data_IF_735343291685
#
_entry.id   IF_735343291685
#
_cell.length_a   1.000
_cell.length_b   1.000
_cell.length_c   1.000
_cell.angle_alpha   90.00
_cell.angle_beta   90.00
_cell.angle_gamma   90.00
#
_symmetry.space_group_name_H-M   'P 1'
#
loop_
_entity.id
_entity.type
_entity.pdbx_description
1 polymer ?
#
# COMPACT_ATOMS: atom_id res chain seq x y z
N UNK A 1 -4.48 -25.88 4.55
CA UNK A 1 -3.26 -25.17 4.39
C UNK A 1 -4.02 -24.09 5.45
N UNK A 2 -2.90 -23.63 6.51
CA UNK A 2 -3.72 -22.49 7.10
C UNK A 2 -2.17 -21.92 6.99
N UNK A 3 -2.31 -20.12 6.61
CA UNK A 3 -1.75 -19.13 5.76
C UNK A 3 -1.83 -18.24 6.48
N UNK A 4 -0.69 -17.78 6.86
CA UNK A 4 -0.33 -15.95 7.93
C UNK A 4 -0.39 -15.37 6.89
N UNK A 5 -0.80 -13.73 7.23
CA UNK A 5 -0.63 -12.50 6.13
C UNK A 5 -0.52 -11.71 7.32
N UNK A 6 0.76 -11.18 7.09
CA UNK A 6 1.11 -9.65 7.52
C UNK A 6 1.02 -8.09 6.67
N UNK A 7 -0.20 -7.48 7.44
CA UNK A 7 0.46 -6.41 6.38
C UNK A 7 1.23 -5.28 7.53
N UNK A 8 1.80 -5.08 6.84
CA UNK A 8 2.98 -4.14 7.50
C UNK A 8 3.19 -2.69 7.62
N UNK A 9 2.50 -2.17 7.99
CA UNK A 9 1.57 -0.54 7.67
C UNK A 9 2.60 0.28 8.22
N UNK A 10 2.75 1.36 7.98
CA UNK A 10 3.25 2.78 8.76
C UNK A 10 2.36 2.60 10.29
N UNK A 11 1.93 2.84 10.96
CA UNK A 11 1.45 3.53 11.98
C UNK A 11 0.62 2.13 12.62
N UNK A 12 0.51 0.46 12.05
CA UNK A 12 0.18 -0.49 12.60
C UNK A 12 0.54 -1.58 12.18
N UNK A 13 1.00 -3.16 12.12
CA UNK A 13 1.27 -4.11 11.74
C UNK A 13 -0.16 -5.28 11.49
N UNK A 14 -0.81 -5.68 10.91
CA UNK A 14 -1.68 -6.56 11.16
C UNK A 14 -1.42 -7.88 10.71
N UNK A 15 -1.42 -8.55 11.76
CA UNK A 15 -1.38 -10.05 11.64
C UNK A 15 -2.23 -11.03 11.58
N UNK A 16 -2.49 -11.75 10.20
CA UNK A 16 -3.97 -12.35 10.43
C UNK A 16 -3.67 -13.66 9.91
N UNK A 17 -4.53 -14.56 10.15
CA UNK A 17 -4.68 -16.27 10.05
C UNK A 17 -5.87 -16.61 9.10
N UNK A 18 -5.68 -17.01 8.01
CA UNK A 18 -6.84 -18.03 7.14
C UNK A 18 -6.40 -18.94 6.45
N UNK A 19 -6.80 -18.83 5.30
CA UNK A 19 -6.45 -19.91 4.21
C UNK A 19 -6.61 -19.19 2.96
N UNK A 20 -6.46 -20.25 2.10
CA UNK A 20 -6.20 -19.99 0.27
C UNK A 20 -7.56 -19.69 -0.17
N UNK A 21 -8.64 -19.78 0.81
CA UNK A 21 -10.02 -19.65 -0.29
C UNK A 21 -10.42 -17.68 0.75
N UNK A 22 -9.22 -16.83 1.18
CA UNK A 22 -9.45 -16.07 1.63
C UNK A 22 -10.11 -16.16 2.96
N UNK A 23 -10.93 -16.83 3.64
CA UNK A 23 -11.26 -16.84 5.22
C UNK A 23 -10.18 -16.49 6.12
N UNK A 24 -10.12 -15.41 6.76
CA UNK A 24 -9.65 -15.15 7.77
C UNK A 24 -10.68 -15.52 9.26
N UNK A 25 -9.62 -16.78 9.89
CA UNK A 25 -9.98 -16.96 11.21
C UNK A 25 -9.91 -16.17 12.60
N UNK A 26 -8.94 -15.54 12.03
CA UNK A 26 -8.31 -14.06 13.42
C UNK A 26 -7.65 -13.26 12.44
N UNK A 27 -7.16 -12.63 13.48
CA UNK A 27 -6.05 -11.46 13.03
C UNK A 27 -6.17 -10.43 14.15
N UNK A 28 -4.89 -9.83 14.33
CA UNK A 28 -4.25 -8.90 15.85
C UNK A 28 -4.01 -7.41 15.04
N UNK A 29 -3.93 -6.81 15.41
CA UNK A 29 -3.18 -5.27 15.25
C UNK A 29 -2.18 -5.14 16.42
N UNK A 30 -0.91 -4.91 16.26
CA UNK A 30 0.34 -4.21 16.96
C UNK A 30 0.64 -3.02 16.38
N UNK A 31 0.52 -2.13 17.24
CA UNK A 31 1.50 -0.84 16.81
C UNK A 31 2.44 -0.60 16.36
N UNK A 32 3.15 -0.04 15.00
CA UNK A 32 4.54 -0.09 14.65
C UNK A 32 5.35 0.74 15.51
N UNK A 33 6.02 0.26 15.99
CA UNK A 33 7.43 0.74 16.68
C UNK A 33 8.70 0.82 16.44
N UNK A 34 9.65 0.41 16.48
CA UNK A 34 10.91 -0.13 16.13
C UNK A 34 10.94 -1.71 15.68
N UNK A 35 11.63 -2.27 14.53
CA UNK A 35 11.68 -3.52 14.62
C UNK A 35 12.00 -4.44 15.61
N UNK A 36 12.75 -4.43 16.55
CA UNK A 36 13.21 -4.60 17.61
C UNK A 36 11.96 -5.12 18.72
N UNK A 37 11.04 -3.89 18.85
CA UNK A 37 9.96 -4.33 19.69
C UNK A 37 9.08 -4.92 19.16
N UNK A 38 8.79 -4.69 17.39
CA UNK A 38 7.60 -5.02 16.71
C UNK A 38 7.43 -6.47 16.50
N UNK A 39 8.95 -6.57 15.86
CA UNK A 39 9.01 -7.89 15.17
C UNK A 39 9.20 -8.90 15.94
N UNK A 40 9.17 -8.79 17.17
CA UNK A 40 9.32 -10.51 17.74
C UNK A 40 7.69 -10.51 18.34
N UNK A 41 6.97 -9.49 18.63
CA UNK A 41 5.66 -9.68 18.99
C UNK A 41 4.60 -10.47 18.03
N UNK A 42 5.12 -10.02 16.58
CA UNK A 42 4.44 -10.60 15.36
C UNK A 42 4.91 -12.16 15.04
N UNK A 43 6.44 -12.61 15.52
CA UNK A 43 7.06 -14.02 15.49
C UNK A 43 6.12 -14.97 16.44
N UNK A 44 5.78 -14.24 17.67
CA UNK A 44 5.37 -15.12 18.76
C UNK A 44 4.00 -15.32 18.57
N UNK A 45 3.30 -14.45 17.60
CA UNK A 45 1.81 -14.45 17.44
C UNK A 45 1.65 -15.63 16.17
N UNK A 46 3.06 -15.82 15.36
CA UNK A 46 2.68 -16.67 13.93
C UNK A 46 3.10 -17.55 14.31
N UNK A 47 4.32 -18.11 15.17
CA UNK A 47 5.03 -19.41 15.75
C UNK A 47 3.63 -20.31 16.81
N UNK A 48 3.16 -20.18 17.62
CA UNK A 48 1.64 -20.13 17.85
C UNK A 48 0.84 -20.99 16.97
N UNK A 49 0.42 -20.49 15.71
CA UNK A 49 -0.75 -21.18 14.52
C UNK A 49 -0.45 -22.06 13.94
N UNK A 50 0.67 -22.52 13.87
CA UNK A 50 0.85 -23.56 12.96
C UNK A 50 0.91 -22.82 11.61
N UNK A 51 1.16 -22.00 10.85
CA UNK A 51 1.17 -21.58 9.72
C UNK A 51 2.12 -22.49 8.54
N UNK A 52 1.97 -22.95 7.18
CA UNK A 52 2.65 -23.30 6.41
C UNK A 52 3.21 -22.55 5.47
N UNK A 53 2.78 -21.15 5.48
CA UNK A 53 3.44 -20.08 4.75
C UNK A 53 2.92 -18.57 5.30
N UNK A 54 3.84 -17.71 5.04
CA UNK A 54 3.45 -16.21 5.22
C UNK A 54 3.36 -15.35 4.51
N UNK A 55 2.34 -14.50 3.88
CA UNK A 55 2.43 -13.31 3.13
C UNK A 55 2.73 -12.23 3.95
N UNK A 56 3.33 -11.61 3.45
CA UNK A 56 3.78 -10.16 3.58
C UNK A 56 3.53 -9.06 2.55
N UNK A 57 2.20 -7.36 3.12
CA UNK A 57 2.29 -6.91 2.42
C UNK A 57 3.21 -5.57 3.04
N UNK A 58 3.86 -5.00 2.39
CA UNK A 58 4.89 -4.12 3.45
C UNK A 58 4.98 -2.76 2.64
N UNK A 59 4.85 -1.56 3.64
CA UNK A 59 5.00 0.05 3.60
C UNK A 59 6.49 -0.27 2.88
N UNK A 60 6.75 0.77 1.74
CA UNK A 60 7.56 0.83 1.26
C UNK A 60 8.32 2.18 1.62
N UNK A 61 9.87 2.15 0.29
CA UNK A 61 10.04 1.81 -0.40
C UNK A 61 10.70 -0.42 -0.08
N UNK A 62 10.56 -0.44 -0.74
CA UNK A 62 11.06 -2.04 -0.46
C UNK A 62 12.06 -3.33 -1.55
N UNK A 63 12.72 -3.57 -1.43
CA UNK A 63 13.55 -4.63 -2.62
C UNK A 63 12.86 -5.98 -3.08
N UNK A 64 12.37 -5.89 -4.20
CA UNK A 64 11.39 -6.86 -4.76
C UNK A 64 12.73 -7.81 -5.73
N UNK A 65 13.70 -7.25 -5.37
CA UNK A 65 14.36 -8.25 -6.83
C UNK A 65 14.95 -8.96 -6.49
N UNK A 66 14.57 -10.22 -6.76
CA UNK A 66 15.70 -11.64 -6.27
C UNK A 66 17.07 -12.15 -6.28
N UNK A 67 17.22 -11.10 -7.55
CA UNK A 67 19.00 -11.43 -7.57
C UNK A 67 19.63 -10.12 -6.70
N UNK A 68 18.92 -9.64 -6.03
CA UNK A 68 19.40 -8.58 -4.50
C UNK A 68 20.12 -9.17 -3.61
N UNK A 69 21.25 -8.42 -3.22
CA UNK A 69 21.54 -8.94 -1.48
C UNK A 69 20.85 -8.84 -0.46
N UNK A 70 19.76 -7.47 -1.43
CA UNK A 70 19.41 -7.04 -0.19
C UNK A 70 17.69 -7.26 -0.34
N UNK A 71 17.02 -8.40 -1.22
CA UNK A 71 15.84 -8.51 -1.69
C UNK A 71 15.21 -8.70 -0.23
N UNK A 72 14.30 -8.43 -0.12
CA UNK A 72 13.31 -8.64 1.48
C UNK A 72 13.49 -7.69 2.56
N UNK A 73 14.35 -6.70 2.09
CA UNK A 73 14.42 -5.50 2.78
C UNK A 73 13.54 -3.79 2.73
N UNK A 74 13.45 -3.10 3.57
CA UNK A 74 12.59 -2.20 3.89
C UNK A 74 13.85 -1.62 3.52
N UNK A 75 13.92 -0.41 2.53
CA UNK A 75 15.13 0.32 2.16
C UNK A 75 15.17 1.52 2.61
N UNK A 76 15.34 2.69 1.55
CA UNK A 76 14.90 4.56 2.20
C UNK A 76 13.70 4.75 2.52
N UNK A 77 12.92 4.02 3.60
CA UNK A 77 11.72 4.33 4.22
C UNK A 77 12.02 5.86 5.15
N UNK A 78 11.36 6.76 5.21
CA UNK A 78 10.86 7.95 5.98
C UNK A 78 10.42 7.33 7.16
N UNK A 79 10.66 5.89 7.93
CA UNK A 79 10.62 5.50 8.97
C UNK A 79 11.83 4.97 9.61
N UNK A 80 12.61 5.46 9.74
CA UNK A 80 14.36 5.83 10.54
C UNK A 80 14.33 4.20 10.94
N UNK A 81 13.58 3.77 11.72
CA UNK A 81 14.11 2.77 13.36
C UNK A 81 13.94 1.51 11.45
N UNK A 82 13.16 1.35 10.66
CA UNK A 82 12.84 0.56 10.08
C UNK A 82 13.65 0.22 8.51
N UNK A 83 14.72 1.32 8.27
CA UNK A 83 15.64 1.49 7.13
C UNK A 83 16.24 0.60 7.04
N UNK A 84 16.79 -0.19 6.13
CA UNK A 84 17.76 -1.12 5.52
C UNK A 84 17.64 -2.65 6.83
N UNK A 85 16.29 -2.41 6.76
CA UNK A 85 15.94 -3.96 7.94
C UNK A 85 15.16 -5.11 7.16
N UNK A 86 15.69 -5.98 6.99
CA UNK A 86 15.60 -7.68 6.40
C UNK A 86 14.11 -7.93 6.99
N UNK A 87 12.83 -7.73 6.79
CA UNK A 87 12.05 -8.07 7.20
C UNK A 87 11.72 -9.60 6.75
N UNK A 88 11.83 -9.79 5.31
CA UNK A 88 11.84 -11.72 5.03
C UNK A 88 12.92 -12.34 5.92
N UNK A 89 13.58 -12.23 6.00
CA UNK A 89 14.90 -12.63 6.93
C UNK A 89 14.33 -12.61 7.99
N UNK A 90 14.05 -12.18 8.58
CA UNK A 90 13.39 -12.13 10.29
C UNK A 90 13.08 -12.98 10.54
N UNK A 91 11.16 -13.50 9.41
CA UNK A 91 10.61 -14.25 9.66
C UNK A 91 10.83 -15.18 8.74
N UNK A 92 11.61 -15.58 8.09
CA UNK A 92 11.59 -17.10 6.93
C UNK A 92 12.89 -17.48 8.40
N UNK A 93 13.82 -16.77 9.10
CA UNK A 93 14.78 -17.50 9.91
C UNK A 93 14.42 -17.75 11.03
N UNK A 94 12.73 -17.12 11.80
CA UNK A 94 12.57 -17.64 12.68
C UNK A 94 11.37 -18.77 12.92
N UNK A 95 10.44 -18.45 11.61
CA UNK A 95 9.12 -19.46 11.20
C UNK A 95 10.01 -20.64 10.38
N UNK A 96 10.77 -20.77 10.33
CA UNK A 96 11.34 -21.69 8.83
C UNK A 96 10.37 -21.95 7.75
N UNK A 97 9.33 -21.28 7.30
CA UNK A 97 8.70 -21.57 6.29
C UNK A 97 8.72 -20.43 5.16
N UNK A 98 7.97 -20.87 3.83
CA UNK A 98 7.70 -20.00 2.74
C UNK A 98 7.42 -18.33 3.23
N UNK A 99 7.92 -17.66 2.56
CA UNK A 99 7.78 -15.87 3.12
C UNK A 99 7.38 -15.39 1.72
N UNK A 100 6.50 -15.10 1.44
CA UNK A 100 6.02 -14.09 -0.13
C UNK A 100 5.99 -12.83 0.72
N UNK A 101 6.50 -11.72 -0.45
CA UNK A 101 6.69 -10.34 0.02
C UNK A 101 6.82 -9.42 -0.85
N UNK A 102 5.60 -8.47 -1.27
CA UNK A 102 5.12 -7.16 -1.95
C UNK A 102 5.09 -6.31 -1.12
N UNK A 103 4.85 -5.13 -1.70
CA UNK A 103 3.97 -4.22 -1.09
C UNK A 103 3.02 -4.17 -0.69
N UNK A 104 2.16 -3.45 0.23
CA UNK A 104 0.42 -3.18 0.94
C UNK A 104 -0.22 -3.05 -0.01
N UNK A 105 -0.09 -2.48 -1.07
CA UNK A 105 -0.74 -1.98 -2.27
C UNK A 105 -0.84 -3.20 -3.29
N UNK A 106 0.24 -3.89 -3.20
CA UNK A 106 0.38 -5.08 -4.55
C UNK A 106 -0.54 -6.09 -3.43
N UNK A 107 -0.18 -5.99 -2.50
CA UNK A 107 -1.24 -7.26 -1.47
C UNK A 107 -2.52 -7.14 -1.64
N UNK A 108 -2.57 -5.60 -1.62
CA UNK A 108 -4.46 -5.30 -2.12
C UNK A 108 -4.77 -5.93 -3.19
N UNK A 109 -4.33 -5.26 -4.41
CA UNK A 109 -4.43 -5.00 -5.84
C UNK A 109 -4.74 -7.24 -5.63
N UNK A 110 -3.72 -7.64 -5.55
CA UNK A 110 -3.87 -9.37 -5.90
C UNK A 110 -5.20 -9.97 -4.76
N UNK A 111 -5.77 -9.31 -3.90
CA UNK A 111 -6.47 -9.48 -2.67
C UNK A 111 -7.39 -9.49 -3.91
N UNK A 112 -8.09 -8.28 -4.33
CA UNK A 112 -9.05 -8.47 -5.47
C UNK A 112 -9.11 -8.99 -6.55
N UNK A 113 -7.66 -9.01 -6.52
CA UNK A 113 -7.80 -10.20 -8.29
C UNK A 113 -8.10 -11.38 -7.89
N UNK A 114 -7.80 -11.84 -6.68
CA UNK A 114 -8.38 -13.12 -6.12
C UNK A 114 -9.47 -13.63 -5.91
N UNK A 115 -10.09 -12.59 -4.50
CA UNK A 115 -11.70 -13.19 -4.03
C UNK A 115 -12.49 -11.66 -4.61
N UNK A 116 -11.72 -10.51 -4.85
CA UNK A 116 -12.73 -9.64 -4.81
C UNK A 116 -13.06 -9.25 -6.27
N UNK A 117 -13.49 -7.95 -6.53
CA UNK A 117 -14.03 -7.50 -7.76
C UNK A 117 -13.17 -7.35 -8.67
N UNK A 118 -12.29 -7.77 -8.83
CA UNK A 118 -11.20 -7.48 -10.42
C UNK A 118 -10.90 -9.38 -10.26
N UNK A 119 -12.04 -10.01 -9.69
CA UNK A 119 -11.26 -11.53 -10.11
C UNK A 119 -12.11 -12.02 -11.19
N UNK A 120 -10.79 -12.70 -11.89
CA UNK A 120 -11.50 -13.42 -13.60
C UNK A 120 -10.68 -11.97 -14.30
N UNK A 121 -10.41 -10.82 -13.92
CA UNK A 121 -9.96 -9.86 -15.16
C UNK A 121 -8.44 -10.08 -14.93
N UNK A 122 -7.51 -9.35 -16.23
CA UNK A 122 -6.59 -9.82 -16.88
C UNK A 122 -5.64 -8.11 -16.22
N UNK A 123 -6.37 -7.00 -16.67
CA UNK A 123 -6.07 -5.88 -16.06
C UNK A 123 -6.32 -5.17 -15.04
N UNK A 124 -5.79 -4.62 -13.58
CA UNK A 124 -7.10 -3.86 -13.16
C UNK A 124 -5.87 -3.05 -12.06
N UNK A 125 -6.25 -2.30 -11.49
CA UNK A 125 -5.75 -1.04 -10.82
C UNK A 125 -6.65 -1.20 -9.29
N UNK A 126 -5.62 -1.27 -8.52
CA UNK A 126 -6.04 -0.67 -6.64
C UNK A 126 -4.95 0.78 -6.62
N UNK A 127 -5.83 1.75 -6.31
CA UNK A 127 -4.81 2.51 -5.50
C UNK A 127 -5.59 2.98 -4.10
N UNK A 128 -5.04 2.68 -3.16
CA UNK A 128 -5.11 3.52 -2.12
C UNK A 128 -4.60 4.94 -1.63
N UNK A 129 -6.00 5.99 -1.03
CA UNK A 129 -5.76 7.48 -1.00
C UNK A 129 -6.22 7.45 0.65
N UNK A 130 -4.96 7.68 1.37
CA UNK A 130 -5.08 7.98 2.45
C UNK A 130 -4.11 8.59 3.19
N UNK A 131 -3.08 8.30 3.86
CA UNK A 131 -1.87 8.51 4.76
C UNK A 131 -0.99 9.55 3.54
N UNK A 132 -1.11 8.36 2.49
CA UNK A 132 0.38 8.38 1.13
C UNK A 132 -1.17 8.39 0.15
N UNK A 133 -0.41 7.65 -1.20
CA UNK A 133 -1.44 7.47 -2.05
C UNK A 133 -0.27 6.15 -3.11
N UNK A 134 -0.81 4.77 -2.91
CA UNK A 134 -0.26 3.95 -3.33
C UNK A 134 -1.26 3.31 -4.46
N UNK A 135 -0.54 2.73 -5.21
CA UNK A 135 -1.08 1.65 -6.79
C UNK A 135 -0.57 0.48 -6.77
N UNK A 136 -1.46 -0.86 -6.43
CA UNK A 136 -0.97 -2.18 -6.50
C UNK A 136 -1.50 -2.12 -8.36
N UNK A 137 -0.94 -2.31 -9.43
CA UNK A 137 -1.30 -2.91 -10.43
C UNK A 137 -1.33 -4.37 -10.94
N UNK A 138 -2.44 -5.33 -11.60
CA UNK A 138 -2.30 -6.71 -12.23
C UNK A 138 -2.52 -5.90 -13.83
N UNK A 139 -1.65 -7.01 -14.21
CA UNK A 139 -1.43 -6.45 -15.98
C UNK A 139 -1.23 -7.80 -16.58
N UNK A 140 -1.83 -8.56 -17.54
CA UNK A 140 -1.91 -9.67 -18.19
C UNK A 140 -2.30 -10.76 -17.14
N UNK A 141 -2.67 -10.39 -15.49
CA UNK A 141 -2.85 -11.57 -14.74
C UNK A 141 -1.94 -11.52 -13.45
N UNK A 142 -1.04 -10.68 -13.77
CA UNK A 142 -0.04 -10.65 -12.91
C UNK A 142 0.15 -9.27 -12.31
N UNK A 143 0.92 -9.18 -10.89
CA UNK A 143 1.49 -8.14 -10.41
C UNK A 143 2.74 -7.27 -11.29
N UNK A 144 2.35 -6.40 -11.62
CA UNK A 144 3.46 -5.40 -12.10
C UNK A 144 4.50 -4.96 -11.62
N UNK A 145 5.54 -5.59 -11.29
CA UNK A 145 7.04 -5.27 -11.35
C UNK A 145 7.62 -4.57 -12.59
N UNK A 146 8.51 -3.56 -12.18
CA UNK A 146 9.79 -3.06 -12.99
C UNK A 146 10.91 -3.49 -12.36
N UNK A 147 12.06 -2.12 -12.51
CA UNK A 147 13.49 -2.18 -11.68
C UNK A 147 13.17 -2.21 -10.40
N UNK A 148 12.13 -1.37 -10.02
CA UNK A 148 11.29 -1.66 -8.35
C UNK A 148 9.81 -1.68 -8.70
N UNK A 149 9.05 -1.49 -7.39
CA UNK A 149 7.70 -1.46 -7.33
C UNK A 149 7.32 -0.06 -8.24
N UNK A 150 5.88 -0.11 -8.63
CA UNK A 150 5.21 1.13 -9.11
C UNK A 150 5.19 2.00 -7.88
N UNK A 151 5.37 3.14 -8.16
CA UNK A 151 5.12 4.31 -7.29
C UNK A 151 4.38 5.39 -7.92
N UNK A 152 2.63 4.95 -8.01
CA UNK A 152 1.97 5.88 -8.95
C UNK A 152 1.54 6.57 -8.13
N UNK A 153 1.68 6.94 -6.90
CA UNK A 153 0.85 7.68 -5.78
C UNK A 153 2.39 9.10 -6.06
N UNK A 154 2.96 8.98 -6.99
CA UNK A 154 4.19 9.84 -6.85
C UNK A 154 3.86 10.84 -8.34
N UNK A 155 3.03 9.83 -9.59
CA UNK A 155 2.68 10.86 -10.85
C UNK A 155 2.67 12.46 -11.12
N UNK A 156 3.15 12.68 -11.57
CA UNK A 156 2.66 14.36 -11.73
C UNK A 156 1.61 14.82 -12.46
N UNK A 157 0.78 15.65 -11.54
CA UNK A 157 -0.20 16.50 -12.18
C UNK A 157 -0.33 17.76 -12.60
N UNK A 158 -1.45 18.19 -13.21
CA UNK A 158 -1.19 19.50 -13.69
C UNK A 158 -2.40 20.64 -12.39
N UNK A 159 -1.76 21.12 -11.69
CA UNK A 159 -2.44 22.11 -10.58
C UNK A 159 -3.73 22.61 -11.17
N UNK A 160 -4.63 22.43 -10.47
CA UNK A 160 -5.89 23.76 -10.63
C UNK A 160 -5.68 24.67 -10.59
N UNK A 161 -6.39 25.58 -11.36
CA UNK A 161 -5.83 27.54 -11.98
C UNK A 161 -6.01 27.86 -10.64
N UNK A 162 -6.89 27.77 -9.93
CA UNK A 162 -7.66 28.30 -8.77
C UNK A 162 -6.88 27.65 -7.27
N UNK A 163 -6.02 26.35 -7.51
CA UNK A 163 -5.76 26.47 -6.39
C UNK A 163 -3.56 26.74 -5.76
N UNK A 164 -3.53 27.47 -5.09
CA UNK A 164 -2.62 27.96 -4.14
C UNK A 164 -1.32 26.98 -3.48
N UNK A 165 -1.97 26.13 -3.05
CA UNK A 165 -1.52 25.08 -2.22
C UNK A 165 -0.47 24.82 -3.10
N UNK A 166 1.21 24.63 -2.09
CA UNK A 166 1.89 24.23 -2.53
C UNK A 166 2.49 22.38 -2.98
N UNK A 167 1.42 21.95 -2.08
CA UNK A 167 1.45 20.13 -2.18
C UNK A 167 2.41 19.57 -1.03
N UNK A 168 1.56 18.41 -0.49
CA UNK A 168 2.74 18.00 1.00
C UNK A 168 3.91 16.69 0.63
N UNK A 169 4.00 16.32 -0.38
CA UNK A 169 4.82 15.55 -0.95
C UNK A 169 6.23 16.01 -0.51
N UNK A 170 7.58 15.63 0.37
CA UNK A 170 8.66 15.76 0.18
C UNK A 170 9.70 15.99 -0.78
N UNK A 171 9.07 15.65 -1.70
CA UNK A 171 9.90 15.15 -3.19
C UNK A 171 9.26 15.97 -4.32
N UNK A 172 8.06 16.04 -4.55
CA UNK A 172 7.56 16.85 -5.59
C UNK A 172 6.35 17.64 -4.95
N UNK A 173 6.13 18.59 -6.29
CA UNK A 173 5.55 19.91 -5.44
C UNK A 173 4.04 19.57 -5.79
N UNK A 174 3.85 18.71 -6.89
CA UNK A 174 2.75 18.36 -7.47
C UNK A 174 2.71 17.00 -8.30
N UNK A 175 2.91 16.41 -7.27
CA UNK A 175 2.39 14.77 -7.28
C UNK A 175 1.09 14.26 -6.90
N UNK A 176 0.41 13.26 -7.29
CA UNK A 176 -0.93 12.90 -6.63
C UNK A 176 -1.31 13.15 -5.08
N UNK A 177 0.01 12.31 -4.80
CA UNK A 177 0.02 12.07 -3.29
C UNK A 177 -0.06 13.56 -2.68
N UNK A 178 0.76 14.38 -2.84
CA UNK A 178 1.55 15.67 -2.34
C UNK A 178 -0.02 16.67 -2.84
N UNK A 179 -0.72 16.39 -3.51
CA UNK A 179 -2.16 17.06 -4.02
C UNK A 179 -3.11 16.65 -3.44
N UNK A 180 -3.55 15.28 -3.28
CA UNK A 180 -4.90 14.74 -3.09
C UNK A 180 -4.62 13.57 -1.62
N UNK A 181 -3.44 13.32 -1.23
CA UNK A 181 -3.73 12.78 0.05
C UNK A 181 -3.88 13.36 1.07
N UNK A 182 -4.71 12.59 2.48
CA UNK A 182 -5.36 13.07 3.77
C UNK A 182 -4.31 13.86 4.43
N UNK A 183 -3.40 14.34 4.16
CA UNK A 183 -2.56 15.29 5.12
C UNK A 183 -2.33 16.26 4.00
N UNK A 184 -2.71 16.49 2.53
CA UNK A 184 -2.44 17.58 1.69
C UNK A 184 -4.01 18.16 1.89
N UNK A 185 -5.16 17.04 2.01
CA UNK A 185 -6.39 17.61 2.59
C UNK A 185 -6.65 18.75 3.80
N UNK A 186 -5.51 17.84 4.77
CA UNK A 186 -5.56 19.00 5.68
C UNK A 186 -4.49 19.85 5.76
N UNK A 187 -3.75 20.35 5.30
CA UNK A 187 -2.61 20.98 5.15
C UNK A 187 -3.25 22.36 4.09
N UNK A 188 -4.30 21.93 3.30
CA UNK A 188 -5.09 23.02 2.16
C UNK A 188 -5.78 23.81 2.89
N UNK A 189 -6.79 22.75 3.64
CA UNK A 189 -8.11 23.08 4.44
C UNK A 189 -8.05 23.62 5.61
N UNK A 190 -7.09 23.41 6.86
CA UNK A 190 -6.93 23.27 7.69
C UNK A 190 -7.54 22.18 8.55
N UNK A 191 -8.35 21.71 8.33
CA UNK A 191 -9.29 20.31 8.84
C UNK A 191 -8.74 19.00 8.22
N UNK A 192 -9.41 18.13 8.99
CA UNK A 192 -9.22 16.80 8.15
C UNK A 192 -10.44 16.19 7.07
N UNK A 193 -10.53 15.69 6.06
CA UNK A 193 -11.17 15.13 5.03
C UNK A 193 -12.61 15.04 5.63
N UNK A 194 -12.51 14.15 6.82
CA UNK A 194 -13.83 13.82 7.66
C UNK A 194 -14.46 14.59 8.12
N UNK A 195 -14.04 16.34 8.43
CA UNK A 195 -14.43 17.25 8.74
C UNK A 195 -14.90 18.23 8.02
N UNK A 196 -14.64 17.79 6.64
CA UNK A 196 -14.94 18.60 5.24
C UNK A 196 -16.02 17.98 3.93
N UNK A 197 -16.45 16.44 4.94
CA UNK A 197 -17.59 15.64 4.13
C UNK A 197 -18.51 16.45 3.46
N UNK A 198 -19.39 17.40 4.53
CA UNK A 198 -20.14 18.15 3.56
C UNK A 198 -19.79 19.62 2.93
N UNK A 199 -18.19 19.83 2.39
CA UNK A 199 -17.66 20.69 1.70
C UNK A 199 -17.38 20.35 0.53
N UNK A 200 -18.44 20.65 -0.73
CA UNK A 200 -18.51 20.49 -1.80
C UNK A 200 -17.29 21.17 -2.82
N UNK A 201 -17.12 22.10 -2.34
CA UNK A 201 -15.54 22.93 -2.61
C UNK A 201 -14.07 22.05 -2.66
N UNK A 202 -14.54 20.75 -1.64
CA UNK A 202 -13.28 20.43 -1.37
C UNK A 202 -13.02 18.91 -2.22
N UNK A 203 -13.91 18.04 -2.14
CA UNK A 203 -14.41 17.24 -2.82
C UNK A 203 -14.02 17.16 -4.46
N UNK A 204 -14.57 18.48 -4.93
CA UNK A 204 -14.55 18.84 -6.10
C UNK A 204 -13.06 19.14 -6.66
N UNK A 205 -12.01 19.20 -6.01
CA UNK A 205 -10.93 19.50 -6.03
C UNK A 205 -10.53 18.31 -6.38
N UNK A 206 -10.53 17.37 -4.96
CA UNK A 206 -10.46 16.03 -4.99
C UNK A 206 -10.43 15.28 -6.24
N UNK A 207 -11.17 15.41 -6.40
CA UNK A 207 -12.31 14.47 -7.61
C UNK A 207 -11.26 15.07 -9.09
N UNK A 208 -10.95 16.32 -8.97
CA UNK A 208 -10.07 16.92 -10.42
C UNK A 208 -8.87 16.32 -10.47
N UNK A 209 -8.03 15.87 -9.38
CA UNK A 209 -6.89 15.37 -9.32
C UNK A 209 -6.80 14.32 -9.88
N UNK A 210 -7.46 13.41 -8.75
CA UNK A 210 -7.66 11.92 -8.75
C UNK A 210 -7.97 11.80 -10.24
N UNK A 211 -8.53 12.51 -11.17
CA UNK A 211 -9.73 12.22 -12.30
C UNK A 211 -8.05 12.54 -13.44
N UNK A 212 -7.53 13.56 -12.96
CA UNK A 212 -5.79 13.60 -14.25
C UNK A 212 -5.04 11.94 -13.97
N UNK A 213 -5.23 11.69 -12.77
CA UNK A 213 -4.39 10.34 -12.65
C UNK A 213 -5.01 9.17 -13.14
N UNK A 214 -6.31 9.34 -12.99
CA UNK A 214 -7.30 8.01 -13.45
C UNK A 214 -6.80 8.42 -15.52
N UNK A 215 -7.05 9.52 -15.51
CA UNK A 215 -6.52 9.57 -17.20
C UNK A 215 -5.64 8.76 -17.75
N UNK A 216 -4.18 9.72 -17.20
CA UNK A 216 -3.07 8.74 -17.42
C UNK A 216 -2.79 7.62 -17.66
N UNK A 217 -3.37 6.87 -16.24
CA UNK A 217 -3.31 5.59 -15.83
C UNK A 217 -3.97 4.20 -16.65
N UNK A 218 -6.01 5.26 -17.28
CA UNK A 218 -6.16 4.65 -18.61
C UNK A 218 -5.38 4.53 -19.68
N UNK A 219 -4.99 5.40 -20.15
CA UNK A 219 -3.72 5.63 -21.51
C UNK A 219 -3.24 4.95 -21.66
N UNK A 220 -2.52 4.64 -20.71
CA UNK A 220 -0.91 4.09 -20.45
C UNK A 220 -1.30 2.33 -20.36
N UNK A 221 -2.44 1.76 -19.30
CA UNK A 221 -2.40 0.54 -18.96
C UNK A 221 -3.52 0.10 -19.51
N UNK A 222 -4.72 1.08 -19.88
CA UNK A 222 -5.85 0.54 -20.41
C UNK A 222 -6.50 -1.06 -19.54
N UNK A 223 -6.79 -0.44 -18.40
CA UNK A 223 -7.23 -1.35 -17.27
C UNK A 223 -8.87 -1.49 -17.43
N UNK A 224 -9.05 -3.18 -17.10
CA UNK A 224 -10.71 -3.24 -17.05
C UNK A 224 -11.39 -2.81 -16.04
N UNK A 225 -10.84 -2.21 -14.56
CA UNK A 225 -11.31 -2.14 -14.00
C UNK A 225 -10.31 -1.12 -12.81
N UNK A 226 -10.68 -0.32 -12.44
CA UNK A 226 -10.21 0.38 -11.57
C UNK A 226 -10.82 0.52 -10.06
N UNK A 227 -10.26 0.23 -9.08
CA UNK A 227 -10.45 0.17 -7.82
C UNK A 227 -9.97 1.11 -7.11
N UNK A 228 -10.95 2.16 -6.51
CA UNK A 228 -10.20 3.36 -5.13
C UNK A 228 -10.54 2.85 -4.35
N UNK A 229 -9.96 3.15 -3.05
CA UNK A 229 -9.48 2.84 -1.53
C UNK A 229 -9.18 3.65 -0.62
N UNK A 230 -8.96 3.75 0.45
CA UNK A 230 -8.47 4.07 1.55
C UNK A 230 -9.33 5.10 1.93
N UNK A 231 -8.78 5.96 2.84
CA UNK A 231 -9.63 6.66 4.34
C UNK A 231 -9.94 7.79 3.47
N UNK A 232 -9.61 8.51 2.44
CA UNK A 232 -10.20 9.88 1.95
C UNK A 232 -11.56 9.13 0.87
N UNK A 233 -11.19 8.00 0.46
CA UNK A 233 -12.43 7.12 -0.42
C UNK A 233 -13.51 7.18 0.62
N UNK A 234 -13.71 7.15 1.81
CA UNK A 234 -15.00 6.95 2.73
C UNK A 234 -15.56 8.31 3.32
#
# INVERSE_FOLDING_TARGET
MRLGALEAGGTKMVCAIGNANGEIYERISIPTETPEITVPKMIEYFKEKDIQALGIGCFGPIDLNRKSETYGYITTTPKLAWKNYNIVGAFADALDIPVGFDTDVNGSALGEATWGITKGLDNSIYITIGTGVGMGIISNGKLLHGMLHPEGGHVLLTRHPKDTYDGKCPYHSNCLEGLAAGPAIEARWGKKGIELADKKEVWELEAYYIGQALVDLILVLSPEKIILGGGVMH
#
